data_IF_090266305576
#
_entry.id   IF_090266305576
#
_cell.length_a   1.000
_cell.length_b   1.000
_cell.length_c   1.000
_cell.angle_alpha   90.00
_cell.angle_beta   90.00
_cell.angle_gamma   90.00
#
_symmetry.space_group_name_H-M   'P 1'
#
loop_
_entity.id
_entity.type
_entity.pdbx_description
1 polymer ?
#
# COMPACT_ATOMS: atom_id res chain seq x y z
N UNK A 1 -4.95 8.36 11.88
CA UNK A 1 -5.20 6.79 11.90
C UNK A 1 -3.83 6.66 10.77
N UNK A 2 -2.49 6.18 11.35
CA UNK A 2 -1.12 6.00 10.94
C UNK A 2 -1.59 4.50 10.11
N UNK A 3 -0.54 4.63 8.63
CA UNK A 3 -0.76 3.77 7.99
C UNK A 3 0.52 2.94 7.96
N UNK A 4 0.31 1.77 8.96
CA UNK A 4 1.12 0.94 9.26
C UNK A 4 1.52 -0.02 8.19
N UNK A 5 1.77 0.01 7.16
CA UNK A 5 1.94 -0.82 6.01
C UNK A 5 3.67 -1.55 6.23
N UNK A 6 4.37 -0.89 6.68
CA UNK A 6 5.72 -1.38 7.31
C UNK A 6 5.71 -2.52 8.46
N UNK A 7 4.67 -2.27 9.12
CA UNK A 7 4.64 -3.49 10.53
C UNK A 7 3.43 -4.56 9.66
N UNK A 8 2.33 -4.13 8.71
CA UNK A 8 2.12 -5.07 8.25
C UNK A 8 3.05 -6.03 7.29
N UNK A 9 3.90 -5.63 6.70
CA UNK A 9 5.13 -6.14 5.39
C UNK A 9 5.74 -7.21 6.65
N UNK A 10 6.71 -6.17 7.51
CA UNK A 10 7.42 -6.61 8.31
C UNK A 10 7.00 -8.03 9.42
N UNK A 11 5.35 -8.16 10.05
CA UNK A 11 4.95 -9.03 10.67
C UNK A 11 4.19 -9.79 9.90
N UNK A 12 4.35 -9.99 8.37
CA UNK A 12 3.89 -10.87 7.72
C UNK A 12 3.85 -12.19 7.64
N UNK A 13 3.05 -12.93 7.79
CA UNK A 13 3.32 -14.65 7.82
C UNK A 13 3.43 -14.60 9.57
N UNK A 14 3.62 -13.70 10.35
CA UNK A 14 3.93 -14.20 12.11
C UNK A 14 2.59 -14.96 12.48
N UNK A 15 2.67 -15.99 13.64
CA UNK A 15 1.05 -16.00 14.05
C UNK A 15 0.20 -14.96 14.88
N UNK A 16 0.88 -14.36 15.18
CA UNK A 16 0.56 -13.07 16.17
C UNK A 16 0.48 -12.02 15.39
N UNK A 17 0.60 -11.83 14.28
CA UNK A 17 0.49 -10.67 13.61
C UNK A 17 -0.92 -10.33 13.37
N UNK A 18 -0.70 -8.87 14.26
CA UNK A 18 -2.51 -7.73 13.80
C UNK A 18 -3.38 -7.89 12.13
N UNK A 19 -2.33 -8.23 11.50
CA UNK A 19 -2.95 -8.23 10.00
C UNK A 19 -2.74 -9.35 9.10
N UNK A 20 -2.29 -10.72 10.24
CA UNK A 20 -2.43 -11.96 9.62
C UNK A 20 -3.62 -12.44 8.87
N UNK A 21 -5.03 -11.82 8.93
CA UNK A 21 -6.10 -12.24 8.14
C UNK A 21 -6.22 -11.16 6.82
N UNK A 22 -4.92 -10.55 6.84
CA UNK A 22 -5.28 -9.24 5.73
C UNK A 22 -4.47 -9.84 4.39
N UNK A 23 -5.33 -10.54 3.25
CA UNK A 23 -4.83 -11.21 2.34
C UNK A 23 -4.06 -10.28 1.65
N UNK A 24 -2.41 -10.46 0.92
CA UNK A 24 -1.74 -9.37 0.34
C UNK A 24 -2.00 -9.48 -1.07
N UNK A 25 -3.25 -10.10 -1.98
CA UNK A 25 -3.99 -10.15 -2.92
C UNK A 25 -5.31 -9.18 -2.89
N UNK A 26 -5.61 -9.13 -1.65
CA UNK A 26 -7.19 -8.00 -1.30
C UNK A 26 -5.99 -6.70 -0.71
N UNK A 27 -5.13 -6.23 -0.17
CA UNK A 27 -4.49 -5.75 0.37
C UNK A 27 -3.71 -5.00 -0.92
N UNK A 28 -3.13 -5.40 -2.21
CA UNK A 28 -3.01 -4.94 -3.48
C UNK A 28 -4.15 -4.41 -4.53
N UNK A 29 -5.27 -5.12 -4.24
CA UNK A 29 -6.66 -4.32 -5.00
C UNK A 29 -6.95 -3.27 -4.39
N UNK A 30 -7.08 -3.62 -3.05
CA UNK A 30 -7.30 -2.14 -1.98
C UNK A 30 -6.38 -0.86 -2.19
N UNK A 31 -4.65 -0.97 -2.01
CA UNK A 31 -3.93 -0.12 -2.58
C UNK A 31 -3.73 0.83 -3.62
N UNK A 32 -4.28 -0.54 -4.80
CA UNK A 32 -4.28 0.60 -6.24
C UNK A 32 -5.55 1.08 -6.25
N UNK A 33 -6.71 0.34 -5.68
CA UNK A 33 -7.62 1.97 -5.65
C UNK A 33 -7.62 3.12 -4.82
N UNK A 34 -7.20 2.96 -3.99
CA UNK A 34 -6.27 4.24 -3.14
C UNK A 34 -5.35 4.97 -3.81
N UNK A 35 -4.12 4.40 -4.41
CA UNK A 35 -3.66 5.37 -5.45
C UNK A 35 -4.01 6.04 -6.53
N UNK A 36 -5.03 5.13 -6.83
CA UNK A 36 -6.13 6.04 -8.16
C UNK A 36 -6.40 6.55 -7.75
N UNK A 37 -7.57 6.89 -6.72
CA UNK A 37 -7.92 8.13 -5.83
C UNK A 37 -7.27 9.14 -5.81
N UNK A 38 -6.17 8.73 -5.35
CA UNK A 38 -5.20 10.10 -4.23
C UNK A 38 -4.27 10.60 -5.72
N UNK A 39 -4.20 9.92 -6.94
CA UNK A 39 -3.35 10.70 -8.28
C UNK A 39 -4.86 11.92 -8.66
N UNK A 40 -6.18 11.10 -9.33
CA UNK A 40 -7.16 11.77 -9.46
C UNK A 40 -7.65 13.22 -8.09
N UNK A 41 -6.98 13.40 -7.29
CA UNK A 41 -7.14 14.41 -6.75
C UNK A 41 -6.29 15.28 -6.56
N UNK A 42 -5.50 14.62 -6.54
CA UNK A 42 -3.62 15.43 -6.86
C UNK A 42 -3.63 16.15 -8.01
N UNK A 43 -4.49 15.53 -9.27
CA UNK A 43 -4.51 16.17 -10.30
C UNK A 43 -5.38 17.61 -10.77
N UNK A 44 -6.52 17.58 -9.65
CA UNK A 44 -7.13 18.47 -9.46
C UNK A 44 -6.84 19.80 -8.64
N UNK A 45 -5.41 19.62 -8.17
CA UNK A 45 -4.95 20.44 -7.28
C UNK A 45 -3.42 20.58 -7.23
N UNK A 46 -3.08 20.85 -8.35
CA UNK A 46 -1.58 20.18 -8.86
C UNK A 46 -0.88 21.61 -8.76
N UNK A 47 -2.07 23.08 -8.45
CA UNK A 47 -0.71 24.32 -7.66
C UNK A 47 -0.79 24.47 -6.29
N UNK A 48 -0.92 23.20 -5.75
CA UNK A 48 -0.92 23.18 -4.16
C UNK A 48 -0.21 21.74 -3.87
N UNK A 49 -0.34 20.74 -4.50
CA UNK A 49 0.14 19.62 -4.45
C UNK A 49 2.11 19.79 -3.97
N UNK A 50 2.24 20.63 -4.93
CA UNK A 50 4.24 20.53 -4.15
C UNK A 50 4.47 20.97 -3.33
N UNK A 51 3.75 21.45 -2.54
CA UNK A 51 3.97 21.95 -0.94
C UNK A 51 3.54 21.18 0.05
N UNK A 52 3.00 19.96 0.01
CA UNK A 52 2.22 18.92 0.64
C UNK A 52 3.25 17.74 0.30
N UNK A 53 4.18 17.59 1.13
CA UNK A 53 5.41 16.54 1.28
C UNK A 53 4.68 15.61 2.22
N UNK A 54 4.15 15.68 2.67
CA UNK A 54 2.74 14.56 3.58
C UNK A 54 2.22 13.73 2.60
N UNK A 55 2.10 14.02 1.79
CA UNK A 55 0.98 13.94 0.14
C UNK A 55 1.68 12.90 -0.46
N UNK A 56 3.09 13.26 -1.43
CA UNK A 56 4.41 13.00 -1.93
C UNK A 56 4.77 11.29 -0.95
N UNK A 57 5.10 11.37 0.07
CA UNK A 57 5.61 10.57 0.63
C UNK A 57 4.51 9.17 1.37
N UNK A 58 3.64 9.92 1.12
CA UNK A 58 2.18 8.90 1.27
C UNK A 58 1.88 7.50 -0.13
N UNK A 59 2.39 8.55 -1.22
CA UNK A 59 2.26 8.45 -2.83
C UNK A 59 3.48 7.49 -2.75
N UNK A 60 4.80 7.44 -2.56
CA UNK A 60 5.77 6.91 -2.61
C UNK A 60 6.21 5.51 -1.39
N UNK A 61 5.35 5.54 -0.59
CA UNK A 61 4.59 4.46 0.34
C UNK A 61 4.00 3.27 -0.40
N UNK A 62 2.46 4.10 -1.01
CA UNK A 62 1.80 3.09 -1.39
C UNK A 62 2.74 2.49 -2.25
N UNK A 63 3.07 2.83 -3.57
CA UNK A 63 3.73 2.73 -4.70
C UNK A 63 4.86 1.84 -4.06
N UNK A 64 5.73 2.19 -3.11
CA UNK A 64 6.51 0.85 -2.39
C UNK A 64 5.93 -0.31 -2.38
N UNK A 65 4.82 -0.42 -1.40
CA UNK A 65 3.91 -1.35 -0.77
C UNK A 65 3.32 -2.53 -2.03
N UNK A 66 2.62 -1.49 -2.59
CA UNK A 66 2.05 -2.21 -4.04
C UNK A 66 3.06 -3.00 -4.87
N UNK A 67 4.26 -2.80 -4.76
CA UNK A 67 4.97 -3.48 -5.69
C UNK A 67 5.92 -4.91 -4.71
N UNK A 68 6.05 -4.67 -3.24
CA UNK A 68 6.21 -5.35 -2.84
C UNK A 68 4.94 -6.84 -2.61
N UNK A 69 4.01 -5.98 -2.18
CA UNK A 69 2.38 -7.12 -2.32
C UNK A 69 2.38 -7.59 -3.67
N UNK A 70 2.97 -6.98 -4.55
CA UNK A 70 2.46 -8.12 -5.69
C UNK A 70 3.65 -9.01 -5.72
N UNK A 71 5.04 -8.92 -5.48
CA UNK A 71 5.86 -9.87 -5.62
C UNK A 71 5.26 -11.12 -4.40
N UNK A 72 4.85 -10.81 -3.26
CA UNK A 72 3.92 -11.68 -2.28
C UNK A 72 2.59 -12.19 -2.48
N UNK A 73 1.84 -11.71 -3.35
CA UNK A 73 0.60 -12.15 -3.61
C UNK A 73 1.02 -13.59 -5.20
N UNK A 74 2.21 -12.69 -5.64
CA UNK A 74 2.39 -13.71 -6.84
C UNK A 74 3.35 -15.34 -5.91
N UNK A 75 4.63 -15.02 -5.06
CA UNK A 75 4.73 -16.41 -4.55
C UNK A 75 3.90 -17.00 -4.00
N UNK A 76 2.82 -16.57 -2.87
CA UNK A 76 1.91 -17.43 -2.62
C UNK A 76 0.78 -18.08 -3.90
N UNK A 77 0.23 -17.26 -4.70
CA UNK A 77 -0.30 -17.81 -5.70
C UNK A 77 0.78 -19.11 -6.49
N UNK A 78 1.80 -19.37 -6.45
CA UNK A 78 2.83 -20.30 -6.94
C UNK A 78 2.92 -21.48 -5.77
N UNK A 79 2.27 -21.51 -4.42
CA UNK A 79 2.34 -22.70 -3.59
C UNK A 79 1.18 -23.34 -3.24
N UNK A 80 0.42 -24.00 -3.95
CA UNK A 80 -0.64 -24.59 -3.78
C UNK A 80 -0.43 -25.27 -2.79
#
# INVERSE_FOLDING_TARGET
MVWDWSTYLADYGQPGSKYLRVNPSTALALLEKVHRGMKDVNKKNHLFAQFRKNDRDKQKLIETVVRQLRGLANCIAQHP
#
